data_IF_653623108780
#
_entry.id   IF_653623108780
#
_cell.length_a   1.000
_cell.length_b   1.000
_cell.length_c   1.000
_cell.angle_alpha   90.00
_cell.angle_beta   90.00
_cell.angle_gamma   90.00
#
_symmetry.space_group_name_H-M   'P 1'
#
loop_
_entity.id
_entity.type
_entity.pdbx_description
1 polymer ?
#
# COMPACT_ATOMS: atom_id res chain seq x y z
N UNK A 1 -15.03 7.90 1.42
CA UNK A 1 -14.07 7.51 1.30
C UNK A 1 -13.43 5.95 1.77
N UNK A 2 -12.81 5.51 0.93
CA UNK A 2 -12.39 4.56 2.11
C UNK A 2 -11.21 4.91 3.21
N UNK A 3 -11.43 4.26 4.76
CA UNK A 3 -10.05 4.79 5.40
C UNK A 3 -9.10 3.75 5.25
N UNK A 4 -7.81 3.74 5.22
CA UNK A 4 -6.87 2.84 5.12
C UNK A 4 -5.88 3.11 5.92
N UNK A 5 -5.73 2.11 6.76
CA UNK A 5 -4.66 2.17 8.15
C UNK A 5 -3.35 1.64 7.88
N UNK A 6 -2.42 2.29 7.81
CA UNK A 6 -1.04 2.09 7.83
C UNK A 6 -0.61 1.59 8.66
N UNK A 7 0.31 0.59 9.26
CA UNK A 7 1.13 0.23 10.49
C UNK A 7 2.67 0.06 9.91
N UNK A 8 3.22 0.69 10.62
CA UNK A 8 4.66 1.12 10.28
C UNK A 8 5.61 -0.63 11.30
N UNK A 9 6.55 -0.67 11.08
CA UNK A 9 7.23 -1.54 11.91
C UNK A 9 7.51 -1.30 13.33
N UNK A 10 7.19 -0.34 13.77
CA UNK A 10 7.47 -0.01 14.97
C UNK A 10 6.11 -0.09 16.06
N UNK A 11 4.69 -0.58 14.95
CA UNK A 11 3.20 -0.79 15.50
C UNK A 11 2.40 0.20 15.65
N UNK A 12 3.10 2.04 14.62
CA UNK A 12 2.48 2.76 14.96
C UNK A 12 1.47 3.08 14.16
N UNK A 13 0.29 3.25 14.16
CA UNK A 13 -0.98 3.52 13.17
C UNK A 13 -0.88 4.56 12.62
N UNK A 14 -1.43 4.91 11.41
CA UNK A 14 -2.07 5.88 10.64
C UNK A 14 -2.94 5.88 9.90
N UNK A 15 -4.03 6.40 10.10
CA UNK A 15 -5.28 6.40 9.15
C UNK A 15 -5.99 7.60 8.43
N UNK A 16 -5.65 7.08 7.23
CA UNK A 16 -5.99 8.33 5.65
C UNK A 16 -6.74 7.73 5.42
N UNK A 17 -7.35 8.71 4.53
CA UNK A 17 -8.69 8.59 3.82
C UNK A 17 -8.30 8.42 2.47
N UNK A 18 -8.71 7.63 1.86
CA UNK A 18 -8.49 6.91 0.08
C UNK A 18 -9.42 7.69 -1.14
N UNK A 19 -9.33 7.45 -2.08
CA UNK A 19 -10.41 7.52 -2.95
C UNK A 19 -10.59 6.06 -3.71
N UNK A 20 -11.88 5.98 -3.82
CA UNK A 20 -11.84 4.84 -5.09
C UNK A 20 -11.13 5.03 -6.20
N UNK A 21 -10.85 4.26 -6.70
CA UNK A 21 -9.90 4.24 -8.36
C UNK A 21 -8.41 4.45 -7.91
N UNK A 22 -8.38 4.83 -6.86
CA UNK A 22 -6.61 4.96 -6.13
C UNK A 22 -6.14 3.76 -5.63
N UNK A 23 -4.63 3.50 -5.58
CA UNK A 23 -4.40 2.69 -5.57
C UNK A 23 -3.80 2.77 -3.87
N UNK A 24 -3.49 2.27 -3.35
CA UNK A 24 -2.86 1.80 -1.51
C UNK A 24 -1.73 2.99 -1.67
N UNK A 25 -0.56 2.36 -2.19
CA UNK A 25 0.60 3.01 -2.77
C UNK A 25 0.33 4.45 -2.89
N UNK A 26 -0.40 5.45 -4.00
CA UNK A 26 -0.58 6.23 -4.37
C UNK A 26 -1.43 7.39 -3.16
N UNK A 27 -2.28 6.35 -2.02
CA UNK A 27 -2.72 7.30 -1.21
C UNK A 27 -1.70 7.25 0.02
N UNK A 28 -1.00 6.49 0.37
CA UNK A 28 0.21 6.40 1.05
C UNK A 28 0.78 7.76 1.18
N UNK A 29 1.45 7.73 -0.57
CA UNK A 29 2.55 9.03 -0.65
C UNK A 29 1.60 10.24 -0.78
N UNK A 30 0.62 10.78 -1.22
CA UNK A 30 0.02 11.38 -0.99
C UNK A 30 -0.33 12.31 0.72
N UNK A 31 -0.38 11.28 1.88
CA UNK A 31 -0.27 11.34 2.94
C UNK A 31 1.01 11.55 3.79
N UNK A 32 2.34 11.54 2.67
CA UNK A 32 3.14 11.07 3.51
C UNK A 32 3.64 9.54 4.38
N UNK A 33 3.28 9.09 4.24
CA UNK A 33 3.20 7.60 5.22
C UNK A 33 4.40 7.45 5.35
N UNK A 34 5.64 6.89 6.22
CA UNK A 34 6.50 6.32 6.24
C UNK A 34 6.87 5.12 6.02
N UNK A 35 8.35 4.82 4.97
CA UNK A 35 8.33 3.38 4.73
C UNK A 35 7.76 3.02 3.03
N UNK A 36 7.22 3.78 2.73
CA UNK A 36 6.47 3.50 1.20
C UNK A 36 7.23 4.61 0.39
N UNK A 37 8.28 4.56 -0.55
CA UNK A 37 8.58 5.64 -1.09
C UNK A 37 8.06 5.78 -2.79
N UNK A 38 8.46 3.98 -3.09
CA UNK A 38 7.34 4.26 -4.43
C UNK A 38 8.08 4.92 -6.27
N UNK A 39 9.54 4.31 -5.81
CA UNK A 39 10.47 4.80 -6.41
C UNK A 39 10.31 4.55 -8.39
N UNK A 40 9.24 3.88 -8.49
CA UNK A 40 8.90 3.83 -9.63
C UNK A 40 7.69 4.60 -9.94
N UNK A 41 7.16 5.53 -9.31
CA UNK A 41 5.82 6.01 -9.21
C UNK A 41 4.93 4.30 -10.04
N UNK A 42 4.55 3.53 -9.27
CA UNK A 42 3.68 2.70 -9.68
C UNK A 42 3.48 1.90 -11.01
N UNK A 43 4.81 2.13 -11.64
CA UNK A 43 5.43 1.36 -13.11
C UNK A 43 5.34 -0.30 -12.87
N UNK A 44 5.22 -0.89 -11.36
CA UNK A 44 5.59 -2.53 -11.02
C UNK A 44 6.78 -3.00 -11.47
N UNK A 45 8.24 -1.75 -11.52
CA UNK A 45 9.30 -1.85 -11.90
C UNK A 45 10.30 -1.99 -10.80
N UNK A 46 9.82 -1.63 -9.51
CA UNK A 46 10.55 -1.64 -7.90
C UNK A 46 9.69 -2.45 -6.66
N UNK A 47 10.37 -2.84 -5.76
CA UNK A 47 9.75 -3.22 -4.47
C UNK A 47 9.56 -2.16 -3.68
N UNK A 48 9.81 -0.70 -3.59
CA UNK A 48 9.49 0.15 -2.35
C UNK A 48 8.72 0.53 -1.86
N UNK A 49 7.60 0.19 -2.68
CA UNK A 49 5.99 -0.03 -1.72
C UNK A 49 5.13 -1.11 -1.63
N UNK A 50 6.27 -2.13 -1.36
CA UNK A 50 5.80 -3.07 -0.75
C UNK A 50 5.56 -3.04 0.91
N UNK A 51 4.47 -3.94 0.80
CA UNK A 51 3.13 -4.16 2.05
C UNK A 51 2.86 -5.48 2.46
N UNK A 52 2.53 -5.66 3.63
CA UNK A 52 1.71 -6.82 4.50
C UNK A 52 0.09 -6.60 4.44
N UNK A 53 -0.31 -7.21 3.84
CA UNK A 53 -1.70 -7.06 3.66
C UNK A 53 -2.43 -7.88 5.12
N UNK A 54 -3.31 -7.44 5.74
CA UNK A 54 -3.93 -8.12 7.07
C UNK A 54 -4.44 -9.28 6.79
N UNK A 55 -4.86 -10.00 7.31
CA UNK A 55 -5.26 -11.23 7.39
C UNK A 55 -6.65 -11.17 6.71
N UNK A 56 -7.25 -9.99 7.21
CA UNK A 56 -8.85 -10.25 7.32
C UNK A 56 -8.84 -9.36 5.87
N UNK A 57 -8.05 -9.20 5.01
CA UNK A 57 -8.07 -8.02 3.99
C UNK A 57 -7.67 -9.29 2.72
N UNK A 58 -6.66 -10.29 2.95
CA UNK A 58 -6.31 -11.03 1.89
C UNK A 58 -7.09 -11.51 0.76
N UNK A 59 -8.47 -12.07 1.08
CA UNK A 59 -9.43 -12.65 -0.03
C UNK A 59 -9.75 -11.33 -0.81
N UNK A 60 -9.86 -10.17 -0.34
CA UNK A 60 -10.36 -9.08 -1.19
C UNK A 60 -9.71 -8.38 -1.82
N UNK A 61 -8.11 -8.62 -1.27
CA UNK A 61 -7.26 -7.72 -2.28
C UNK A 61 -6.56 -8.42 -3.38
N UNK A 62 -6.30 -9.80 -2.59
CA UNK A 62 -5.92 -11.59 -3.83
C UNK A 62 -4.34 -11.38 -3.79
N UNK A 63 -4.08 -12.08 -4.61
CA UNK A 63 -2.44 -12.20 -4.63
C UNK A 63 -1.51 -11.32 -5.32
N UNK A 64 -0.44 -11.36 -5.52
CA UNK A 64 0.46 -10.63 -6.46
C UNK A 64 0.48 -11.46 -7.91
N UNK A 65 0.41 -10.18 -8.97
CA UNK A 65 0.52 -10.79 -10.51
C UNK A 65 1.65 -11.55 -10.61
N UNK A 66 1.90 -12.46 -11.46
CA UNK A 66 3.00 -12.69 -12.10
C UNK A 66 4.54 -11.84 -12.26
N UNK A 67 4.24 -10.65 -12.67
CA UNK A 67 4.62 -9.30 -12.51
C UNK A 67 5.47 -8.73 -11.71
N UNK A 68 4.42 -8.45 -10.76
CA UNK A 68 5.11 -8.68 -8.99
C UNK A 68 5.98 -9.63 -8.36
N UNK A 69 6.19 -10.79 -8.75
CA UNK A 69 6.26 -11.64 -8.41
C UNK A 69 8.37 -11.91 -9.02
N UNK A 70 8.42 -11.05 -9.79
CA UNK A 70 9.44 -11.40 -10.51
C UNK A 70 10.69 -10.26 -9.79
#
# INVERSE_FOLDING_TARGET
MPKITYVDASGTERVVEGKNGMTVMETAIKHNIPGIDADCGGACACATCHVYVDAAFTDKVGKPSAMEQS
#
